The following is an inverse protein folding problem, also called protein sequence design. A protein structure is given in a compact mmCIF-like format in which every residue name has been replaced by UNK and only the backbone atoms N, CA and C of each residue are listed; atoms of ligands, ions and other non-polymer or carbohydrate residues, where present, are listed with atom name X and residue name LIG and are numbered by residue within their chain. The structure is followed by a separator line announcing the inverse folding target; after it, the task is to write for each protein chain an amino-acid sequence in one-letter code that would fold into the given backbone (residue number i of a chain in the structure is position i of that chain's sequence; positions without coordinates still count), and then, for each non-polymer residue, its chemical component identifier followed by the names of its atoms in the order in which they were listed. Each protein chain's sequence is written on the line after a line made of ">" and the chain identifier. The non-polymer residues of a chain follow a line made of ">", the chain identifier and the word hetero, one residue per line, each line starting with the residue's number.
data_IF_713111748928
#
_entry.id   IF_713111748928
#
_cell.length_a   1.000
_cell.length_b   1.000
_cell.length_c   1.000
_cell.angle_alpha   90.00
_cell.angle_beta   90.00
_cell.angle_gamma   90.00
#
_symmetry.space_group_name_H-M   'P 1'
#
loop_
_entity.id
_entity.type
_entity.pdbx_description
1 polymer ?
#
# COMPACT_ATOMS: atom_id res chain seq x y z
N UNK A 1 -3.48 -25.29 7.93
CA UNK A 1 -4.19 -24.42 8.80
C UNK A 1 -3.06 -23.42 9.64
N UNK A 2 -3.10 -21.96 10.36
CA UNK A 2 -2.14 -21.03 10.56
C UNK A 2 -2.70 -20.80 12.26
N UNK A 3 -1.85 -20.94 12.95
CA UNK A 3 -1.76 -20.45 14.26
C UNK A 3 -2.20 -18.60 14.18
N UNK A 4 -3.15 -17.98 14.67
CA UNK A 4 -3.44 -16.86 14.92
C UNK A 4 -2.09 -15.84 16.06
N UNK A 5 -1.37 -17.18 16.84
CA UNK A 5 -1.28 -16.22 17.38
C UNK A 5 0.56 -16.14 17.29
N UNK A 6 0.69 -16.70 16.74
CA UNK A 6 2.40 -17.22 16.37
C UNK A 6 2.54 -17.64 14.76
N UNK A 7 1.75 -17.80 14.15
CA UNK A 7 1.55 -18.11 12.37
C UNK A 7 2.00 -19.35 11.92
N UNK A 8 2.21 -20.30 13.10
CA UNK A 8 2.72 -21.85 12.92
C UNK A 8 1.87 -22.69 12.11
N UNK A 9 2.27 -23.51 11.10
CA UNK A 9 1.57 -24.12 10.01
C UNK A 9 1.03 -25.49 11.45
N UNK A 10 -0.44 -25.40 11.50
CA UNK A 10 -1.28 -26.72 12.18
C UNK A 10 -2.10 -27.47 11.22
N UNK A 11 -1.98 -28.34 11.55
CA UNK A 11 -3.36 -29.39 10.74
C UNK A 11 -4.51 -29.41 11.40
N UNK A 12 -5.98 -29.54 10.78
CA UNK A 12 -7.35 -29.47 11.15
C UNK A 12 -7.33 -30.28 12.53
N UNK A 13 -7.14 -31.25 12.66
CA UNK A 13 -6.99 -32.42 13.54
C UNK A 13 -6.25 -31.87 15.12
N UNK A 14 -5.37 -30.51 15.22
CA UNK A 14 -4.70 -30.10 16.22
C UNK A 14 -5.80 -29.39 17.05
N UNK A 15 -5.37 -29.55 18.72
CA UNK A 15 -6.46 -29.22 19.50
C UNK A 15 -5.70 -28.19 20.46
N UNK A 16 -4.24 -27.74 19.80
CA UNK A 16 -3.50 -26.92 20.27
C UNK A 16 -2.36 -26.76 19.24
N UNK A 17 -1.53 -24.82 19.55
CA UNK A 17 -0.75 -24.77 18.70
C UNK A 17 0.50 -25.44 19.14
N UNK A 18 0.97 -25.85 18.76
CA UNK A 18 2.61 -26.68 19.51
C UNK A 18 3.71 -25.85 19.47
N UNK A 19 3.98 -24.47 19.12
CA UNK A 19 4.41 -23.56 19.22
C UNK A 19 4.29 -22.83 20.55
N UNK A 20 2.85 -21.88 20.28
CA UNK A 20 2.16 -21.44 21.71
C UNK A 20 1.77 -21.88 22.50
N UNK A 21 0.96 -23.20 22.30
CA UNK A 21 -0.30 -23.71 23.34
C UNK A 21 -1.22 -23.34 23.24
N UNK A 22 -1.55 -22.25 22.40
CA UNK A 22 -3.35 -21.52 22.34
C UNK A 22 -3.83 -23.09 22.09
N UNK A 23 -5.20 -22.94 23.01
CA UNK A 23 -5.97 -24.14 22.77
C UNK A 23 -7.10 -23.50 21.81
N UNK A 24 -6.90 -24.25 20.80
CA UNK A 24 -8.51 -23.98 20.00
C UNK A 24 -9.88 -24.61 20.27
N UNK A 25 -10.73 -24.06 21.30
CA UNK A 25 -12.10 -24.30 21.47
C UNK A 25 -13.07 -23.99 20.46
N UNK A 26 -13.39 -25.15 20.04
CA UNK A 26 -14.47 -25.60 18.65
C UNK A 26 -15.45 -24.50 18.80
N UNK A 27 -15.61 -23.21 19.27
CA UNK A 27 -17.27 -23.00 19.60
C UNK A 27 -17.35 -21.24 18.90
N UNK A 28 -16.21 -20.72 18.77
CA UNK A 28 -16.40 -18.95 18.39
C UNK A 28 -15.36 -18.64 17.30
N UNK A 29 -14.77 -18.92 16.82
CA UNK A 29 -13.24 -18.53 15.86
C UNK A 29 -13.89 -19.14 14.76
N UNK A 30 -15.16 -19.51 13.97
CA UNK A 30 -15.22 -19.72 12.73
C UNK A 30 -16.58 -19.85 12.18
N UNK A 31 -17.37 -18.86 12.74
CA UNK A 31 -18.96 -18.30 12.33
C UNK A 31 -18.51 -17.03 11.60
N UNK A 32 -18.59 -17.12 10.36
CA UNK A 32 -18.36 -15.67 9.76
C UNK A 32 -19.37 -14.93 10.15
N UNK A 33 -19.47 -13.55 10.52
CA UNK A 33 -19.81 -12.66 11.23
C UNK A 33 -21.27 -12.02 9.76
N UNK A 34 -22.58 -12.70 9.97
CA UNK A 34 -23.09 -12.60 8.98
C UNK A 34 -22.94 -11.29 8.58
N UNK A 35 -23.30 -10.72 7.61
CA UNK A 35 -23.05 -9.14 6.66
C UNK A 35 -25.02 -8.83 7.29
N UNK A 36 -24.66 -7.45 7.96
CA UNK A 36 -25.60 -6.37 8.03
C UNK A 36 -26.60 -6.29 7.10
N UNK A 37 -27.75 -6.38 7.31
CA UNK A 37 -28.90 -5.91 6.57
C UNK A 37 -28.96 -4.75 5.89
N UNK A 38 -29.03 -5.13 4.62
CA UNK A 38 -29.50 -3.87 3.72
C UNK A 38 -29.86 -2.75 4.21
N UNK A 39 -29.85 -1.78 4.82
CA UNK A 39 -30.37 -0.57 5.09
C UNK A 39 -31.49 -0.10 3.39
N UNK A 40 -32.96 -0.22 3.34
CA UNK A 40 -33.30 0.89 2.68
C UNK A 40 -33.22 2.05 2.70
N UNK A 41 -32.99 2.75 1.80
CA UNK A 41 -32.86 4.11 1.81
C UNK A 41 -34.74 4.54 2.14
N UNK A 42 -35.00 5.20 2.51
CA UNK A 42 -36.42 6.19 2.71
C UNK A 42 -36.44 6.61 1.46
N UNK A 43 -37.99 6.75 1.12
CA UNK A 43 -38.18 7.10 -0.39
C UNK A 43 -38.13 8.09 -0.90
N UNK A 44 -37.49 9.59 0.39
CA UNK A 44 -37.25 10.83 0.25
C UNK A 44 -36.14 10.77 -0.50
N UNK A 45 -35.12 9.88 0.08
CA UNK A 45 -33.64 9.94 -0.69
C UNK A 45 -34.07 9.90 -2.41
N UNK A 46 -34.87 8.87 -2.73
CA UNK A 46 -34.86 8.21 -4.29
C UNK A 46 -35.39 9.19 -4.51
N UNK A 47 -36.52 10.36 -4.83
CA UNK A 47 -36.69 11.27 -4.67
C UNK A 47 -35.51 12.19 -5.15
N UNK A 48 -34.56 12.77 -4.03
CA UNK A 48 -33.83 13.55 -4.29
C UNK A 48 -33.02 13.10 -5.75
N UNK A 49 -32.41 12.26 -5.47
CA UNK A 49 -31.93 11.70 -6.49
C UNK A 49 -32.39 11.88 -8.04
N UNK A 50 -33.20 11.36 -8.03
CA UNK A 50 -33.96 11.44 -9.28
C UNK A 50 -34.11 12.95 -9.30
N UNK A 51 -34.32 14.10 -8.60
CA UNK A 51 -34.23 15.62 -9.13
C UNK A 51 -32.84 16.16 -9.33
N UNK A 52 -31.93 15.77 -8.67
CA UNK A 52 -30.54 16.34 -9.35
C UNK A 52 -30.44 15.42 -10.11
N UNK A 53 -30.24 14.10 -10.46
CA UNK A 53 -30.29 13.74 -11.93
C UNK A 53 -30.85 14.20 -13.35
N UNK A 54 -32.30 14.89 -12.81
CA UNK A 54 -33.08 15.37 -14.06
C UNK A 54 -32.64 16.96 -14.12
N UNK A 55 -32.27 17.54 -13.44
CA UNK A 55 -31.35 18.92 -13.06
C UNK A 55 -29.88 19.18 -14.12
N UNK A 56 -29.26 18.19 -13.78
CA UNK A 56 -27.98 17.55 -14.53
C UNK A 56 -28.01 17.11 -16.02
N UNK A 57 -29.17 16.53 -16.36
CA UNK A 57 -29.55 16.11 -17.91
C UNK A 57 -30.22 17.47 -18.69
N UNK A 58 -30.84 18.24 -18.15
CA UNK A 58 -31.59 19.60 -18.37
C UNK A 58 -30.52 20.75 -18.69
N UNK A 59 -29.94 20.98 -17.60
CA UNK A 59 -29.14 21.96 -17.49
C UNK A 59 -27.45 22.08 -18.33
N UNK A 60 -27.65 21.35 -17.61
CA UNK A 60 -25.65 21.12 -18.53
C UNK A 60 -25.52 21.14 -20.00
N UNK A 61 -26.87 20.73 -20.66
CA UNK A 61 -26.42 20.91 -22.39
C UNK A 61 -26.76 22.27 -22.83
N UNK A 62 -27.77 22.53 -22.00
CA UNK A 62 -28.25 24.09 -22.35
C UNK A 62 -26.98 25.20 -21.75
N UNK A 63 -26.35 25.31 -20.85
CA UNK A 63 -25.33 26.24 -20.05
C UNK A 63 -24.09 25.46 -21.52
N UNK A 64 -23.74 24.63 -21.77
CA UNK A 64 -22.51 24.18 -22.41
C UNK A 64 -22.75 25.10 -23.71
N UNK A 65 -24.48 24.47 -24.17
CA UNK A 65 -24.49 25.12 -26.06
C UNK A 65 -24.42 26.92 -25.92
N UNK A 66 -25.02 27.10 -24.54
CA UNK A 66 -24.82 28.92 -24.19
C UNK A 66 -23.36 29.25 -24.64
N UNK A 67 -22.48 28.88 -23.46
CA UNK A 67 -21.04 28.76 -23.65
C UNK A 67 -20.38 28.77 -25.45
N UNK A 68 -20.68 27.30 -25.65
CA UNK A 68 -19.34 27.34 -27.24
C UNK A 68 -20.83 28.54 -28.19
N UNK A 69 -21.45 28.79 -28.23
CA UNK A 69 -22.27 29.54 -29.35
C UNK A 69 -21.15 30.98 -30.34
N UNK A 70 -20.16 30.92 -29.64
CA UNK A 70 -19.56 32.15 -29.57
C UNK A 70 -18.41 31.94 -30.12
N UNK A 71 -17.90 31.09 -30.84
CA UNK A 71 -16.02 30.39 -31.20
C UNK A 71 -16.09 29.48 -31.80
N UNK A 72 -16.44 30.27 -33.51
CA UNK A 72 -15.44 29.47 -34.53
C UNK A 72 -15.05 31.08 -35.67
N UNK A 73 -13.27 30.70 -34.81
CA UNK A 73 -12.77 32.10 -35.27
C UNK A 73 -11.33 31.29 -35.28
N UNK A 74 -10.94 30.93 -36.18
CA UNK A 74 -9.65 31.05 -36.95
C UNK A 74 -8.22 30.60 -36.50
N UNK A 75 -7.41 30.49 -37.03
CA UNK A 75 -6.04 30.40 -37.33
C UNK A 75 -5.15 29.49 -36.33
N UNK A 76 -4.46 29.14 -36.71
CA UNK A 76 -3.07 28.22 -36.88
C UNK A 76 -2.13 29.69 -37.52
N UNK A 77 -1.05 29.86 -36.74
CA UNK A 77 0.33 29.01 -37.30
C UNK A 77 1.46 29.04 -36.24
N UNK A 78 2.01 28.00 -36.69
CA UNK A 78 3.70 27.11 -37.10
C UNK A 78 4.59 28.42 -36.21
N UNK A 79 5.46 27.21 -35.78
CA UNK A 79 6.89 27.62 -36.15
C UNK A 79 8.06 27.82 -35.08
N UNK A 80 8.58 27.22 -33.90
CA UNK A 80 10.16 26.48 -33.72
C UNK A 80 11.14 27.90 -33.13
N UNK A 81 12.39 27.10 -32.66
CA UNK A 81 12.97 26.23 -31.74
C UNK A 81 13.96 26.60 -30.58
N UNK A 82 14.25 26.34 -29.21
CA UNK A 82 14.89 26.89 -28.71
C UNK A 82 15.88 25.64 -27.98
N UNK A 83 17.07 25.47 -28.39
CA UNK A 83 18.07 24.75 -28.18
C UNK A 83 18.95 25.09 -26.88
N UNK A 84 19.22 24.36 -26.40
CA UNK A 84 20.31 23.99 -24.99
C UNK A 84 20.71 22.89 -25.01
N UNK A 85 22.13 22.63 -24.82
CA UNK A 85 22.80 21.81 -24.76
C UNK A 85 23.43 21.79 -23.03
N UNK A 86 23.14 20.42 -22.07
CA UNK A 86 23.44 20.90 -21.17
C UNK A 86 24.99 19.72 -21.04
N UNK A 87 26.04 19.88 -20.63
CA UNK A 87 27.71 18.71 -21.17
C UNK A 87 27.43 18.45 -19.69
N UNK A 88 27.22 17.24 -20.19
CA UNK A 88 27.70 16.08 -18.78
C UNK A 88 28.90 15.45 -18.87
N UNK A 89 29.66 15.78 -17.85
CA UNK A 89 31.05 15.24 -17.42
C UNK A 89 31.68 14.02 -17.34
N UNK A 90 32.61 13.42 -17.55
CA UNK A 90 33.06 12.10 -17.66
C UNK A 90 33.48 11.55 -16.51
N UNK A 91 32.57 10.11 -16.01
CA UNK A 91 33.25 9.50 -14.79
C UNK A 91 33.75 8.19 -15.28
N UNK A 92 35.08 8.17 -14.32
CA UNK A 92 35.63 6.93 -14.70
C UNK A 92 35.06 5.68 -14.55
N UNK A 93 35.52 4.82 -15.24
CA UNK A 93 35.40 2.92 -15.00
C UNK A 93 35.48 2.59 -13.78
N UNK A 94 34.18 2.34 -12.75
CA UNK A 94 34.35 1.35 -11.51
C UNK A 94 34.59 0.05 -12.07
N UNK A 95 35.61 -0.57 -12.08
CA UNK A 95 36.09 -2.22 -12.08
C UNK A 95 35.46 -3.60 -11.89
N UNK A 96 34.32 -3.83 -12.10
CA UNK A 96 34.05 -5.08 -11.51
C UNK A 96 35.24 -6.49 -10.82
N UNK A 97 34.85 -6.83 -9.75
CA UNK A 97 35.43 -8.38 -9.70
C UNK A 97 34.47 -9.07 -9.52
N UNK A 98 34.86 -10.05 -10.63
CA UNK A 98 34.12 -11.67 -10.99
C UNK A 98 34.42 -12.47 -9.88
N UNK A 99 33.47 -13.29 -9.92
CA UNK A 99 32.97 -15.03 -9.56
C UNK A 99 32.67 -14.96 -8.07
N UNK A 100 31.94 -15.49 -8.03
CA UNK A 100 31.25 -17.01 -7.49
C UNK A 100 30.15 -17.42 -6.94
N UNK A 101 29.55 -18.58 -7.22
CA UNK A 101 28.31 -18.92 -6.92
C UNK A 101 27.47 -19.41 -5.59
N UNK A 102 26.29 -19.14 -5.79
CA UNK A 102 25.00 -19.59 -5.15
C UNK A 102 24.90 -20.74 -3.41
N UNK A 103 24.04 -19.51 -2.82
CA UNK A 103 24.23 -20.28 -1.21
C UNK A 103 23.59 -19.11 -0.37
N UNK A 104 21.95 -20.00 -0.13
CA UNK A 104 21.24 -18.84 0.64
C UNK A 104 21.60 -18.25 2.27
N UNK A 105 22.06 -17.46 2.14
CA UNK A 105 22.02 -16.74 3.73
C UNK A 105 22.03 -14.82 3.61
N UNK A 106 20.74 -14.84 3.60
CA UNK A 106 20.58 -13.12 3.64
C UNK A 106 19.84 -12.58 4.78
N UNK A 107 20.85 -12.64 5.99
CA UNK A 107 20.48 -11.70 6.60
C UNK A 107 22.15 -10.80 6.91
N UNK A 108 22.01 -9.70 6.85
CA UNK A 108 23.51 -9.08 6.47
C UNK A 108 23.06 -7.78 7.00
N UNK A 109 23.13 -7.96 8.70
CA UNK A 109 23.90 -7.20 9.73
C UNK A 109 24.34 -8.13 10.62
N UNK A 110 25.00 -7.53 11.78
CA UNK A 110 26.63 -8.39 12.50
C UNK A 110 25.47 -9.78 13.68
N UNK A 111 24.39 -9.25 13.31
CA UNK A 111 23.70 -10.57 14.27
C UNK A 111 21.89 -10.67 14.35
N UNK A 112 21.06 -10.63 15.10
CA UNK A 112 19.43 -11.31 14.72
C UNK A 112 18.55 -9.71 15.69
N UNK A 113 18.01 -9.93 14.34
CA UNK A 113 17.33 -8.40 14.69
C UNK A 113 16.42 -8.57 15.92
N UNK A 114 15.66 -9.40 16.55
CA UNK A 114 15.24 -9.76 17.54
C UNK A 114 16.13 -9.05 18.98
N UNK A 115 17.32 -9.05 18.58
CA UNK A 115 18.58 -8.89 19.65
C UNK A 115 18.60 -7.47 19.74
N UNK A 116 18.20 -6.87 19.31
CA UNK A 116 18.31 -4.65 19.10
C UNK A 116 17.51 -4.43 20.34
N UNK A 117 17.81 -3.48 20.76
CA UNK A 117 17.21 -2.97 22.23
C UNK A 117 15.63 -1.93 21.46
N UNK A 118 14.84 -1.92 22.14
CA UNK A 118 13.90 -1.18 21.39
C UNK A 118 14.26 0.27 21.70
N UNK A 119 13.89 1.24 20.83
CA UNK A 119 14.72 2.64 20.84
C UNK A 119 15.66 3.12 20.01
N UNK A 120 15.50 2.15 18.65
CA UNK A 120 16.42 2.38 17.72
C UNK A 120 15.64 3.62 16.81
N UNK A 121 16.35 4.85 16.02
CA UNK A 121 16.03 5.04 14.97
C UNK A 121 16.39 4.64 13.96
N UNK A 122 15.93 4.88 12.79
CA UNK A 122 16.51 4.47 11.51
C UNK A 122 18.29 4.79 11.39
N UNK A 123 18.95 5.59 11.43
CA UNK A 123 20.55 5.66 11.41
C UNK A 123 21.03 5.13 12.79
N UNK A 124 20.04 4.63 13.68
CA UNK A 124 20.48 3.97 15.09
C UNK A 124 20.67 2.29 14.53
N UNK A 125 20.29 1.86 13.33
CA UNK A 125 19.58 0.48 13.17
C UNK A 125 20.89 0.56 12.03
N UNK A 126 20.70 1.60 11.28
CA UNK A 126 22.07 1.58 9.93
C UNK A 126 23.50 1.44 10.83
N UNK A 127 23.60 2.38 11.62
CA UNK A 127 24.92 2.83 12.04
C UNK A 127 25.78 0.98 12.83
N UNK A 128 24.85 -0.02 12.78
CA UNK A 128 25.16 -1.52 13.40
C UNK A 128 25.58 -2.27 12.55
N UNK A 129 25.07 -1.51 10.94
CA UNK A 129 25.21 -2.34 9.49
C UNK A 129 24.29 -3.05 9.83
N UNK A 130 23.30 -2.82 9.67
CA UNK A 130 21.97 -3.42 8.96
C UNK A 130 21.51 -2.92 7.96
N UNK A 131 21.44 -3.94 6.70
CA UNK A 131 20.97 -3.37 5.34
C UNK A 131 19.58 -3.20 5.82
N UNK A 132 18.57 -2.37 4.74
CA UNK A 132 17.50 -2.02 4.79
C UNK A 132 16.25 -2.82 5.05
N UNK A 133 16.53 -4.35 4.84
CA UNK A 133 15.43 -4.93 4.63
C UNK A 133 15.44 -5.97 6.62
N UNK A 134 16.25 -5.59 7.18
CA UNK A 134 16.53 -6.00 8.94
C UNK A 134 15.71 -4.42 9.30
N UNK A 135 15.74 -2.84 8.79
CA UNK A 135 15.15 -1.81 9.21
C UNK A 135 13.84 -1.97 9.44
N UNK A 136 13.37 -2.88 7.95
CA UNK A 136 11.50 -3.20 7.87
C UNK A 136 11.59 -3.91 9.13
N UNK A 137 12.25 -5.33 9.23
CA UNK A 137 11.76 -5.78 10.15
C UNK A 137 11.67 -5.35 11.78
N UNK A 138 12.79 -4.74 11.83
CA UNK A 138 12.62 -3.73 13.36
C UNK A 138 11.41 -2.49 13.38
N UNK A 139 11.22 -2.22 12.31
CA UNK A 139 9.93 -1.20 12.17
C UNK A 139 8.87 -1.89 12.74
N UNK A 140 8.33 -2.99 12.39
CA UNK A 140 7.21 -4.10 12.28
C UNK A 140 7.28 -4.70 13.49
N UNK A 141 8.27 -5.45 14.00
CA UNK A 141 8.62 -5.93 15.41
C UNK A 141 8.02 -4.86 16.53
N UNK A 142 8.46 -3.75 16.48
CA UNK A 142 8.26 -2.51 17.11
C UNK A 142 6.80 -1.63 17.03
N UNK A 143 5.74 -1.76 16.72
CA UNK A 143 5.06 -1.62 15.83
C UNK A 143 4.95 -0.33 15.40
N UNK A 144 5.41 -0.07 14.03
CA UNK A 144 5.92 0.52 13.00
C UNK A 144 5.39 2.10 13.55
N UNK A 145 6.45 2.59 14.89
CA UNK A 145 6.36 4.07 15.21
C UNK A 145 7.23 4.86 14.13
N UNK A 146 6.17 5.74 14.46
CA UNK A 146 6.66 7.41 13.68
C UNK A 146 8.15 7.77 13.34
N UNK A 147 9.01 7.12 14.54
CA UNK A 147 10.65 7.98 14.91
C UNK A 147 11.25 7.27 13.78
N UNK A 148 10.71 5.77 13.16
CA UNK A 148 11.57 5.67 12.06
C UNK A 148 10.66 5.92 11.05
N UNK A 149 9.61 6.58 9.92
CA UNK A 149 8.72 6.47 9.44
C UNK A 149 8.64 8.16 9.72
N UNK A 150 9.54 9.21 9.65
CA UNK A 150 8.80 10.40 10.18
C UNK A 150 8.61 10.89 9.12
N UNK A 151 7.80 10.98 8.09
CA UNK A 151 6.89 11.56 7.62
C UNK A 151 5.73 10.73 7.29
N UNK A 152 5.82 9.54 7.80
CA UNK A 152 4.40 8.96 8.18
C UNK A 152 3.66 8.48 6.42
N UNK A 153 4.68 8.46 5.65
CA UNK A 153 3.77 7.78 4.22
C UNK A 153 4.51 6.20 4.31
N UNK A 154 4.68 5.37 5.20
CA UNK A 154 4.58 4.03 5.25
C UNK A 154 5.68 3.81 4.82
N UNK A 155 6.90 4.05 4.29
CA UNK A 155 8.46 3.93 3.74
C UNK A 155 9.49 4.42 4.95
N UNK A 156 9.51 3.43 6.40
CA UNK A 156 10.46 4.24 6.87
C UNK A 156 11.84 4.22 6.82
N UNK A 157 13.05 4.69 7.24
CA UNK A 157 14.17 4.80 7.06
C UNK A 157 14.68 5.07 5.54
N UNK A 158 13.73 5.70 4.78
CA UNK A 158 14.02 6.10 3.37
C UNK A 158 15.29 6.62 3.59
N UNK A 159 15.17 8.06 4.37
CA UNK A 159 15.91 9.19 4.75
C UNK A 159 17.38 8.67 5.11
N UNK A 160 17.40 7.27 5.92
CA UNK A 160 18.78 7.22 6.26
C UNK A 160 19.52 6.22 5.52
N UNK A 161 18.39 5.29 4.21
CA UNK A 161 18.99 4.05 4.11
C UNK A 161 19.59 4.71 2.45
N UNK A 162 20.21 3.86 1.35
CA UNK A 162 20.92 4.56 0.32
C UNK A 162 19.32 3.68 -0.78
N UNK A 163 18.85 5.00 -1.73
CA UNK A 163 17.56 5.00 -2.00
C UNK A 163 17.34 3.44 -3.23
N UNK A 164 18.76 2.84 -3.70
CA UNK A 164 18.72 1.56 -4.33
C UNK A 164 18.48 0.75 -3.73
N UNK A 165 18.61 0.55 -2.22
CA UNK A 165 18.33 -0.74 -1.42
C UNK A 165 16.81 -0.03 -1.13
N UNK A 166 16.25 1.13 -0.60
CA UNK A 166 14.81 1.38 -0.61
C UNK A 166 14.19 0.79 -1.87
N UNK A 167 14.49 1.17 -2.97
CA UNK A 167 13.89 0.57 -4.16
C UNK A 167 14.10 -0.61 -4.47
N UNK A 168 15.29 -1.20 -4.02
CA UNK A 168 15.00 -2.58 -4.13
C UNK A 168 14.03 -3.70 -3.32
N UNK A 169 13.93 -3.14 -2.29
CA UNK A 169 13.04 -3.41 -1.65
C UNK A 169 11.43 -3.28 -2.14
N UNK A 170 10.83 -1.64 -1.82
CA UNK A 170 9.52 -1.53 -2.36
C UNK A 170 9.91 -1.57 -4.20
N UNK A 171 10.54 -1.37 -4.96
CA UNK A 171 10.40 -1.41 -5.67
C UNK A 171 10.11 -2.94 -6.93
N UNK A 172 9.78 -3.68 -5.95
CA UNK A 172 9.01 -5.10 -6.33
C UNK A 172 7.92 -5.17 -6.11
N UNK A 173 7.11 -4.74 -4.90
CA UNK A 173 6.16 -4.15 -4.35
C UNK A 173 4.79 -2.97 -5.75
N UNK A 174 5.52 -2.17 -6.66
CA UNK A 174 5.31 -1.35 -7.31
C UNK A 174 5.85 -2.40 -8.63
N UNK A 175 6.37 -3.41 -9.01
CA UNK A 175 6.33 -4.49 -9.99
C UNK A 175 5.29 -5.42 -10.11
N UNK A 176 5.15 -6.01 -8.82
CA UNK A 176 3.70 -7.13 -8.61
C UNK A 176 2.37 -6.54 -8.79
N UNK A 177 2.43 -5.16 -8.34
CA UNK A 177 1.56 -4.56 -9.12
C UNK A 177 1.49 -4.41 -10.66
N UNK A 178 0.75 -5.38 -10.97
CA UNK A 178 0.52 -5.32 -13.13
C UNK A 178 -0.31 -3.81 -13.09
N UNK A 179 0.47 -2.72 -13.50
CA UNK A 179 -0.02 -1.33 -14.25
C UNK A 179 -1.50 -1.62 -13.80
N UNK A 180 -1.91 -1.17 -12.81
CA UNK A 180 -3.35 -1.63 -12.32
C UNK A 180 -3.72 0.29 -12.67
N UNK A 181 -3.85 0.25 -14.13
CA UNK A 181 -4.68 1.79 -14.72
C UNK A 181 -5.80 2.45 -13.55
N UNK A 182 -5.89 3.53 -12.92
CA UNK A 182 -7.24 3.44 -12.48
C UNK A 182 -7.13 4.00 -11.19
N UNK A 183 -5.77 3.57 -9.55
CA UNK A 183 -5.70 3.87 -9.12
C UNK A 183 -6.19 5.40 -8.71
N UNK A 184 -4.87 5.91 -9.56
CA UNK A 184 -4.66 7.67 -9.18
C UNK A 184 -5.92 8.60 -9.80
N UNK A 185 -6.40 7.71 -10.19
CA UNK A 185 -7.61 8.70 -10.41
C UNK A 185 -8.87 8.69 -9.79
N UNK A 186 -8.67 7.86 -8.86
CA UNK A 186 -9.79 7.79 -7.86
C UNK A 186 -10.06 9.10 -6.77
N UNK A 187 -10.95 9.42 -6.32
CA UNK A 187 -11.33 9.99 -5.83
C UNK A 187 -10.26 10.12 -4.19
N UNK A 188 -10.18 11.10 -3.80
CA UNK A 188 -9.65 11.26 -2.39
C UNK A 188 -10.87 11.24 -1.03
N UNK A 189 -10.11 10.19 -0.38
CA UNK A 189 -11.30 10.03 0.95
C UNK A 189 -11.99 9.13 1.01
N UNK A 190 -11.82 7.49 -0.26
CA UNK A 190 -12.27 6.47 0.14
C UNK A 190 -12.18 5.61 0.87
N UNK A 191 -12.81 4.32 1.28
CA UNK A 191 -12.37 3.75 2.38
C UNK A 191 -12.52 2.30 1.81
N UNK A 192 -11.93 1.75 2.54
CA UNK A 192 -11.98 0.26 2.29
C UNK A 192 -13.01 -0.37 1.83
N UNK A 193 -14.51 -0.17 2.19
CA UNK A 193 -15.79 -0.74 1.69
C UNK A 193 -15.98 0.03 0.45
N UNK A 194 -15.43 1.36 0.11
CA UNK A 194 -15.96 2.35 -1.38
C UNK A 194 -14.90 1.85 -2.08
N UNK A 195 -13.53 1.08 -1.91
CA UNK A 195 -12.27 0.44 -3.05
C UNK A 195 -13.32 -0.86 -3.10
N UNK A 196 -13.12 -1.48 -2.50
CA UNK A 196 -14.42 -2.81 -2.50
C UNK A 196 -15.74 -3.04 -3.62
N UNK A 197 -16.65 -1.69 -3.22
CA UNK A 197 -17.84 -1.54 -3.84
C UNK A 197 -17.47 -1.09 -5.53
N UNK A 198 -15.91 -0.63 -5.72
CA UNK A 198 -15.60 -0.85 -6.95
C UNK A 198 -14.84 -2.09 -7.78
N UNK A 199 -14.82 -3.04 -7.48
CA UNK A 199 -14.18 -4.31 -8.00
C UNK A 199 -12.58 -4.06 -7.18
N UNK A 200 -12.32 -3.01 -6.98
CA UNK A 200 -10.39 -3.38 -6.63
C UNK A 200 -10.19 -4.48 -5.71
N UNK A 201 -9.16 -5.10 -5.80
CA UNK A 201 -8.21 -6.08 -5.64
C UNK A 201 -7.69 -5.43 -4.31
N UNK A 202 -7.38 -6.50 -3.61
CA UNK A 202 -6.58 -6.18 -2.24
C UNK A 202 -5.47 -5.14 -2.58
N UNK A 203 -4.66 -5.24 -3.69
CA UNK A 203 -3.39 -4.58 -4.45
C UNK A 203 -3.69 -3.38 -4.56
N UNK A 204 -4.80 -3.33 -5.59
CA UNK A 204 -4.99 -1.51 -5.81
C UNK A 204 -5.80 -1.00 -4.68
N UNK A 205 -5.72 -2.04 -3.64
CA UNK A 205 -6.51 -1.02 -2.54
C UNK A 205 -5.43 -0.53 -1.62
N UNK A 206 -4.06 -1.92 -1.26
CA UNK A 206 -3.06 -1.41 -1.02
C UNK A 206 -2.18 -0.18 -1.64
N UNK A 207 -2.03 0.15 -3.07
CA UNK A 207 -1.85 0.95 -3.68
C UNK A 207 -2.11 2.36 -3.47
N UNK A 208 -3.79 2.15 -3.28
CA UNK A 208 -4.60 3.44 -3.21
C UNK A 208 -4.66 4.00 -1.76
N UNK A 209 -4.31 2.89 -0.81
CA UNK A 209 -3.73 3.53 0.79
C UNK A 209 -2.43 3.84 0.99
N UNK A 210 -1.30 3.41 -0.06
CA UNK A 210 0.01 4.03 -0.07
C UNK A 210 -0.29 5.86 -0.53
N UNK A 211 -0.55 5.43 -1.78
CA UNK A 211 -0.53 7.03 -2.55
C UNK A 211 -1.16 8.18 -1.95
N UNK A 212 -2.09 7.52 -0.72
CA UNK A 212 -2.87 8.34 -0.52
C UNK A 212 -2.91 8.69 0.92
N UNK A 213 -1.07 8.24 1.49
CA UNK A 213 -0.79 9.07 2.71
C UNK A 213 -1.61 7.89 4.20
N UNK A 214 -1.67 6.84 3.52
CA UNK A 214 -1.86 5.76 4.93
C UNK A 214 -2.55 5.90 5.35
N UNK A 215 -4.24 6.48 5.06
CA UNK A 215 -4.92 7.19 5.79
C UNK A 215 -5.37 5.79 6.83
N UNK A 216 -5.68 6.39 8.37
CA UNK A 216 -6.18 5.53 9.17
C UNK A 216 -7.48 4.96 9.25
N UNK A 217 -8.58 6.08 8.61
CA UNK A 217 -9.57 5.40 8.26
C UNK A 217 -9.53 3.87 7.23
N UNK A 218 -8.66 3.03 7.10
CA UNK A 218 -8.80 2.28 6.26
C UNK A 218 -7.97 0.96 6.72
N UNK A 219 -7.07 1.62 7.97
CA UNK A 219 -6.30 0.58 9.20
C UNK A 219 -7.11 0.42 10.29
N UNK A 220 -8.02 -0.67 10.47
CA UNK A 220 -8.94 -0.15 11.74
C UNK A 220 -7.58 0.04 12.85
N UNK A 221 -7.07 -1.15 13.24
CA UNK A 221 -6.23 -1.02 14.17
C UNK A 221 -5.20 -0.90 14.03
N UNK A 222 -4.44 0.44 13.37
CA UNK A 222 -3.66 1.52 13.18
C UNK A 222 -2.38 0.22 13.35
N UNK A 223 -2.15 -1.03 12.77
CA UNK A 223 -1.54 -1.88 12.74
C UNK A 223 -0.33 -1.95 11.58
N UNK A 224 -0.60 -0.89 10.39
CA UNK A 224 0.02 -0.72 9.42
C UNK A 224 -0.48 -1.88 8.36
N UNK A 225 -2.08 -2.36 8.44
CA UNK A 225 -2.49 -3.26 7.44
C UNK A 225 -3.41 -2.83 6.95
N UNK A 226 -4.12 -2.33 5.87
CA UNK A 226 -5.05 -1.56 5.11
C UNK A 226 -5.92 -2.94 5.22
N UNK A 227 -7.51 -2.42 5.70
CA UNK A 227 -8.75 -3.14 4.98
C UNK A 227 -8.30 -4.97 5.70
N UNK A 228 -8.02 -4.95 6.50
CA UNK A 228 -7.90 -6.79 7.45
C UNK A 228 -9.53 -7.00 7.26
N UNK A 229 -10.06 -6.17 7.57
CA UNK A 229 -11.59 -6.77 8.16
C UNK A 229 -12.38 -6.89 7.03
N UNK A 230 -11.96 -6.85 5.71
CA UNK A 230 -12.84 -7.28 4.44
C UNK A 230 -11.91 -8.40 3.42
N UNK A 231 -10.82 -7.89 3.02
CA UNK A 231 -9.66 -9.07 2.88
C UNK A 231 -9.84 -10.26 3.03
N UNK A 232 -9.38 -11.27 2.39
CA UNK A 232 -9.76 -12.60 2.61
C UNK A 232 -7.66 -12.45 3.31
N UNK A 233 -7.99 -13.27 4.53
CA UNK A 233 -6.38 -12.75 5.26
C UNK A 233 -5.20 -13.84 4.43
N UNK A 234 -5.46 -14.44 3.29
CA UNK A 234 -4.57 -15.28 2.11
C UNK A 234 -4.25 -14.35 1.39
N UNK A 235 -4.61 -13.56 0.95
CA UNK A 235 -4.52 -12.25 0.29
C UNK A 235 -3.26 -11.75 0.56
N UNK A 236 -4.40 -11.03 2.05
CA UNK A 236 -3.44 -9.83 2.26
C UNK A 236 -2.02 -10.81 3.16
N UNK A 237 -1.76 -11.92 3.32
CA UNK A 237 -0.57 -12.57 3.51
C UNK A 237 0.35 -12.76 2.54
N UNK A 238 -0.62 -12.64 1.10
CA UNK A 238 0.26 -13.11 -0.45
C UNK A 238 1.04 -11.49 -0.37
N UNK A 239 0.55 -10.45 -0.04
CA UNK A 239 1.23 -9.34 -0.57
C UNK A 239 2.10 -9.07 0.93
N UNK A 240 1.99 -8.96 1.98
CA UNK A 240 3.14 -8.58 3.51
C UNK A 240 3.89 -9.75 3.83
N UNK A 241 3.84 -10.83 3.66
CA UNK A 241 4.38 -12.14 4.44
C UNK A 241 5.27 -12.86 3.25
N UNK A 242 6.06 -12.35 2.57
CA UNK A 242 6.61 -13.08 1.07
C UNK A 242 7.98 -13.36 1.62
#
# INVERSE_FOLDING_TARGET
>A
MYCPRCGQPITPDDTSCPRCRLVFTTDRQYAPRAAPPPRKLPLAWKLVLGAVVLLFLTASPVLIILLFAEDLGGEEPDLLPGSMPTTASPREPFATPTDAPNGREEAIGPGDVFALPAGLSCRGVQVRHYRYVVAMDYWRLHGRRDRLDVDGDGIPCEGAYPATEVRAYWGTWQRVTPNYEGVETLPVGLGCAGLRERDHTYGQTLDYWVITGHPERMDDDLDGVPCEGLFPLGVIRFHWYR
#
